data_IF_190943826019
#
_entry.id   IF_190943826019
#
_cell.length_a   1.000
_cell.length_b   1.000
_cell.length_c   1.000
_cell.angle_alpha   90.00
_cell.angle_beta   90.00
_cell.angle_gamma   90.00
#
_symmetry.space_group_name_H-M   'P 1'
#
loop_
_entity.id
_entity.type
_entity.pdbx_description
1 polymer ?
#
# COMPACT_ATOMS: atom_id res chain seq x y z
N UNK A 1 -17.34 11.92 -3.89
CA UNK A 1 -17.90 10.33 -3.96
C UNK A 1 -17.72 9.41 -2.82
N UNK A 2 -19.05 9.74 -1.99
CA UNK A 2 -18.73 8.30 -0.64
C UNK A 2 -18.15 6.84 -0.81
N UNK A 3 -17.06 6.78 -0.24
CA UNK A 3 -16.30 5.47 0.18
C UNK A 3 -17.37 4.30 0.40
N UNK A 4 -18.03 3.63 -0.55
CA UNK A 4 -18.93 2.29 -0.63
C UNK A 4 -18.17 1.20 0.58
N UNK A 5 -19.00 0.91 1.92
CA UNK A 5 -18.47 0.17 2.56
C UNK A 5 -18.03 -1.19 2.10
N UNK A 6 -16.90 -1.69 2.41
CA UNK A 6 -16.26 -2.87 1.68
C UNK A 6 -17.73 -3.93 1.71
N UNK A 7 -18.52 -4.14 2.52
CA UNK A 7 -19.82 -4.80 2.76
C UNK A 7 -20.55 -4.65 1.63
N UNK A 8 -20.47 -3.33 1.32
CA UNK A 8 -21.45 -2.88 -0.01
C UNK A 8 -21.27 -2.83 -1.25
N UNK A 9 -19.68 -3.69 -1.61
CA UNK A 9 -19.27 -3.82 -2.71
C UNK A 9 -20.02 -4.98 -3.39
N UNK A 10 -19.98 -5.14 -4.41
CA UNK A 10 -20.85 -6.32 -5.24
C UNK A 10 -19.18 -7.18 -5.33
N UNK A 11 -19.82 -8.72 -5.67
CA UNK A 11 -18.11 -9.65 -6.28
C UNK A 11 -17.48 -9.33 -6.85
N UNK A 12 -18.02 -8.46 -7.96
CA UNK A 12 -16.87 -8.13 -8.89
C UNK A 12 -16.28 -7.22 -8.33
N UNK A 13 -16.92 -5.83 -7.98
CA UNK A 13 -16.16 -4.67 -7.21
C UNK A 13 -15.47 -5.11 -6.52
N UNK A 14 -15.66 -6.31 -5.31
CA UNK A 14 -14.73 -6.97 -4.41
C UNK A 14 -13.18 -6.89 -4.64
N UNK A 15 -13.40 -7.86 -5.98
CA UNK A 15 -12.22 -8.55 -6.65
C UNK A 15 -11.47 -7.97 -7.41
N UNK A 16 -12.02 -6.61 -8.27
CA UNK A 16 -11.08 -5.58 -9.16
C UNK A 16 -10.41 -5.29 -8.02
N UNK A 17 -11.24 -4.45 -6.49
CA UNK A 17 -10.68 -3.81 -5.72
C UNK A 17 -9.61 -4.42 -4.95
N UNK A 18 -9.48 -5.91 -4.33
CA UNK A 18 -8.41 -6.63 -4.58
C UNK A 18 -7.44 -5.95 -4.93
N UNK A 19 -7.16 -6.55 -6.37
CA UNK A 19 -6.16 -6.68 -7.46
C UNK A 19 -5.70 -4.87 -7.66
N UNK A 20 -6.57 -4.23 -7.47
CA UNK A 20 -6.39 -2.77 -7.66
C UNK A 20 -5.31 -2.65 -6.69
N UNK A 21 -5.56 -2.76 -4.64
CA UNK A 21 -5.22 -2.19 -4.07
C UNK A 21 -3.87 -2.93 -3.69
N UNK A 22 -4.25 -3.91 -3.82
CA UNK A 22 -2.68 -4.84 -3.92
C UNK A 22 -1.95 -4.64 -4.76
N UNK A 23 -1.95 -4.36 -6.15
CA UNK A 23 -1.29 -3.96 -6.90
C UNK A 23 -0.60 -2.68 -6.57
N UNK A 24 -1.05 -1.34 -6.08
CA UNK A 24 -0.67 -0.33 -5.70
C UNK A 24 0.42 -0.38 -4.43
N UNK A 25 -0.36 -1.26 -3.66
CA UNK A 25 -0.04 -1.13 -2.37
C UNK A 25 1.60 -1.89 -2.01
N UNK A 26 1.88 -2.99 -3.44
CA UNK A 26 2.70 -3.65 -3.56
C UNK A 26 4.19 -2.99 -4.35
N UNK A 27 3.36 -2.18 -4.94
CA UNK A 27 4.19 -1.01 -6.10
C UNK A 27 4.98 -0.15 -5.43
N UNK A 28 4.15 0.33 -4.63
CA UNK A 28 4.47 1.54 -3.46
C UNK A 28 5.44 0.73 -2.55
N UNK A 29 5.08 0.00 -1.71
CA UNK A 29 6.11 -0.50 -0.95
C UNK A 29 7.39 -1.00 -1.56
N UNK A 30 7.12 -1.46 -2.75
CA UNK A 30 8.76 -1.96 -3.61
C UNK A 30 9.25 -0.44 -3.63
N UNK A 31 8.76 0.55 -4.46
CA UNK A 31 9.04 1.64 -4.43
C UNK A 31 9.93 2.56 -3.22
N UNK A 32 9.17 2.47 -2.27
CA UNK A 32 9.61 3.17 -1.03
C UNK A 32 11.00 2.30 -0.09
N UNK A 33 11.01 1.19 -0.12
CA UNK A 33 12.06 0.31 -0.14
C UNK A 33 13.79 0.39 -0.98
N UNK A 34 12.95 0.43 -2.28
CA UNK A 34 14.49 1.32 -3.37
C UNK A 34 14.85 2.33 -3.24
N UNK A 35 13.86 3.08 -2.95
CA UNK A 35 13.99 4.83 -2.37
C UNK A 35 15.12 4.87 -1.25
N UNK A 36 14.42 3.93 -0.13
CA UNK A 36 15.37 3.68 1.01
C UNK A 36 16.29 3.45 1.05
N UNK A 37 16.82 2.27 0.38
CA UNK A 37 18.24 1.77 -0.05
C UNK A 37 19.23 2.92 -1.12
N UNK A 38 18.51 3.66 -2.06
CA UNK A 38 19.15 4.35 -2.82
C UNK A 38 19.66 5.63 -1.71
N UNK A 39 18.53 6.09 -1.12
CA UNK A 39 18.83 7.14 0.02
C UNK A 39 19.80 6.81 1.12
N UNK A 40 20.07 6.06 1.83
CA UNK A 40 20.78 5.47 2.87
C UNK A 40 22.74 5.47 2.06
N UNK A 41 22.42 4.88 0.66
CA UNK A 41 23.71 4.98 -0.49
C UNK A 41 23.96 6.69 -0.56
N UNK A 42 22.99 7.29 -1.19
CA UNK A 42 23.58 8.25 -1.50
C UNK A 42 23.79 9.17 0.34
N UNK A 43 23.10 9.11 1.13
CA UNK A 43 23.40 9.48 2.46
C UNK A 43 24.52 9.65 2.66
N UNK A 44 25.08 8.25 2.67
CA UNK A 44 26.83 8.23 2.75
C UNK A 44 28.05 8.46 1.66
N UNK A 45 27.30 9.09 0.55
CA UNK A 45 28.12 9.39 -0.41
C UNK A 45 28.34 10.63 -0.45
N UNK A 46 27.01 11.25 -0.36
CA UNK A 46 26.54 13.29 -0.53
C UNK A 46 26.50 13.78 0.44
N UNK A 47 25.84 13.30 1.41
CA UNK A 47 25.47 14.00 2.32
C UNK A 47 23.99 13.39 2.91
N UNK A 48 23.05 13.51 3.95
CA UNK A 48 22.10 13.99 4.03
C UNK A 48 21.06 14.12 3.01
N UNK A 49 19.87 14.12 2.54
CA UNK A 49 19.27 15.14 1.63
C UNK A 49 17.38 14.72 1.79
N UNK A 50 16.86 15.48 2.14
CA UNK A 50 15.11 15.75 2.60
C UNK A 50 14.26 14.11 1.86
N UNK A 51 15.16 13.82 0.63
CA UNK A 51 14.43 12.75 0.07
C UNK A 51 14.64 11.51 0.75
N UNK A 52 15.56 11.20 1.60
CA UNK A 52 15.58 10.44 2.56
C UNK A 52 15.15 9.63 3.22
N UNK A 53 14.04 11.15 3.96
CA UNK A 53 12.41 10.87 4.82
C UNK A 53 11.28 10.62 4.38
N UNK A 54 11.54 10.78 3.17
CA UNK A 54 10.35 10.34 2.12
C UNK A 54 9.78 9.30 2.42
N UNK A 55 10.31 7.62 2.60
CA UNK A 55 10.16 6.83 3.26
C UNK A 55 9.63 6.27 4.52
N UNK A 56 10.22 7.38 5.42
CA UNK A 56 9.67 6.74 6.48
C UNK A 56 7.81 7.76 6.90
N UNK A 57 8.22 8.57 6.11
CA UNK A 57 6.90 9.52 5.94
C UNK A 57 6.09 9.12 5.24
N UNK A 58 5.83 8.04 3.98
CA UNK A 58 4.77 7.38 3.97
C UNK A 58 4.45 6.02 4.35
N UNK A 59 5.57 5.29 5.51
CA UNK A 59 5.26 3.95 5.95
C UNK A 59 3.97 4.22 6.23
N UNK A 60 3.09 5.13 6.89
CA UNK A 60 1.64 4.64 7.48
C UNK A 60 0.65 4.43 6.25
N UNK A 61 0.74 4.93 5.20
CA UNK A 61 0.18 4.85 4.10
C UNK A 61 -0.29 3.16 3.34
N UNK A 62 1.32 2.52 3.32
CA UNK A 62 1.69 1.49 3.25
C UNK A 62 0.92 0.47 4.12
N UNK A 63 1.00 0.59 5.24
CA UNK A 63 0.19 -0.05 6.89
C UNK A 63 -1.24 -0.26 6.45
N UNK A 64 -1.86 1.37 6.12
CA UNK A 64 -3.03 1.56 6.33
C UNK A 64 -3.35 0.31 5.00
N UNK A 65 -3.04 0.49 4.00
CA UNK A 65 -3.37 -0.45 2.39
C UNK A 65 -3.31 -1.86 3.10
N UNK A 66 -2.06 -2.17 3.69
CA UNK A 66 -2.07 -3.38 3.75
C UNK A 66 -3.19 -3.99 4.57
N UNK A 67 -3.83 -3.22 5.81
CA UNK A 67 -4.73 -3.68 6.51
C UNK A 67 -6.30 -3.53 5.92
N UNK A 68 -6.27 -2.62 4.68
CA UNK A 68 -7.59 -2.59 4.26
C UNK A 68 -7.40 -4.19 3.09
N UNK A 69 -6.50 -4.33 2.13
CA UNK A 69 -6.18 -5.97 1.80
C UNK A 69 -6.81 -6.77 2.77
N UNK A 70 -6.22 -6.74 4.00
CA UNK A 70 -7.21 -7.89 4.83
C UNK A 70 -8.07 -7.75 5.38
N UNK A 71 -9.09 -6.70 5.19
CA UNK A 71 -10.68 -6.49 5.69
C UNK A 71 -10.99 -7.12 4.22
N UNK A 72 -10.74 -6.61 2.95
CA UNK A 72 -11.39 -7.21 1.77
C UNK A 72 -10.97 -8.88 1.50
N UNK A 73 -9.69 -9.31 2.12
CA UNK A 73 -9.46 -10.58 1.78
C UNK A 73 -10.49 -11.43 2.80
N UNK A 74 -10.78 -10.41 4.32
CA UNK A 74 -11.59 -11.25 4.96
C UNK A 74 -12.80 -11.17 4.37
N UNK A 75 -13.80 -10.25 3.79
CA UNK A 75 -14.82 -10.31 3.50
C UNK A 75 -14.77 -11.06 2.31
N UNK A 76 -14.57 -11.32 1.25
CA UNK A 76 -14.38 -12.45 -0.03
C UNK A 76 -14.57 -13.51 0.52
N UNK A 77 -13.48 -14.39 1.82
CA UNK A 77 -13.19 -15.60 2.51
C UNK A 77 -14.82 -15.89 3.57
N UNK A 78 -15.19 -14.66 4.02
CA UNK A 78 -17.12 -14.58 3.92
C UNK A 78 -18.10 -14.92 3.44
N UNK A 79 -17.77 -13.97 2.05
CA UNK A 79 -18.50 -14.65 0.91
C UNK A 79 -18.46 -15.70 0.01
N UNK A 80 -17.27 -16.83 0.35
CA UNK A 80 -16.55 -17.84 -0.05
C UNK A 80 -16.52 -17.65 -1.66
N UNK A 81 -15.22 -16.13 -1.85
CA UNK A 81 -15.32 -15.93 -3.40
C UNK A 81 -13.51 -15.79 -3.39
#
# INVERSE_FOLDING_TARGET
MAEKKIEEMSNEELLKNEKTISAVTYTLAGMLLLLFGLGIFLTFKKGFTALTVVPIALLPIVIINFSNIKKIKAERKLRNL
#
